data_IF_207264170297
#
_entry.id   IF_207264170297
#
_cell.length_a   1.000
_cell.length_b   1.000
_cell.length_c   1.000
_cell.angle_alpha   90.00
_cell.angle_beta   90.00
_cell.angle_gamma   90.00
#
_symmetry.space_group_name_H-M   'P 1'
#
loop_
_entity.id
_entity.type
_entity.pdbx_description
1 polymer ?
#
# COMPACT_ATOMS: atom_id res chain seq x y z
N UNK A 1 -12.98 -9.01 -3.24
CA UNK A 1 -12.87 -7.91 -4.44
C UNK A 1 -13.70 -8.46 -5.69
N UNK A 2 -14.67 -7.16 -5.39
CA UNK A 2 -15.87 -7.40 -6.41
C UNK A 2 -15.94 -6.23 -7.74
N UNK A 3 -15.89 -6.33 -8.69
CA UNK A 3 -16.41 -5.27 -9.88
C UNK A 3 -18.08 -5.15 -10.22
N UNK A 4 -18.13 -3.78 -10.38
CA UNK A 4 -19.79 -3.23 -10.33
C UNK A 4 -19.73 -2.23 -11.74
N UNK A 5 -20.97 -2.11 -12.46
CA UNK A 5 -20.93 -1.41 -13.57
C UNK A 5 -21.43 0.31 -12.62
N UNK A 6 -20.64 0.95 -13.57
CA UNK A 6 -20.27 2.81 -13.13
C UNK A 6 -21.86 3.41 -13.18
N UNK A 7 -22.65 2.34 -13.98
CA UNK A 7 -23.73 3.20 -14.90
C UNK A 7 -25.22 2.92 -13.85
N UNK A 8 -25.33 1.97 -12.91
CA UNK A 8 -26.05 1.06 -12.60
C UNK A 8 -25.70 0.56 -11.42
N UNK A 9 -24.55 0.17 -10.83
CA UNK A 9 -24.34 -0.96 -9.59
C UNK A 9 -24.67 -2.39 -9.82
N UNK A 10 -24.52 -2.63 -11.29
CA UNK A 10 -24.90 -4.27 -11.49
C UNK A 10 -23.51 -4.77 -10.96
N UNK A 11 -23.50 -5.77 -10.46
CA UNK A 11 -22.26 -6.72 -10.19
C UNK A 11 -21.80 -7.72 -11.97
N UNK A 12 -20.43 -7.30 -11.96
CA UNK A 12 -19.77 -7.56 -12.96
C UNK A 12 -19.18 -8.98 -12.38
N UNK A 13 -18.07 -9.22 -11.45
CA UNK A 13 -17.43 -9.98 -11.24
C UNK A 13 -16.67 -10.20 -9.99
N UNK A 14 -16.46 -11.14 -9.52
CA UNK A 14 -15.60 -11.42 -7.80
C UNK A 14 -14.40 -11.98 -7.84
N UNK A 15 -13.70 -11.87 -7.14
CA UNK A 15 -12.46 -12.24 -6.86
C UNK A 15 -12.32 -12.50 -5.18
N UNK A 16 -12.10 -13.78 -4.44
CA UNK A 16 -12.70 -13.89 -3.14
C UNK A 16 -11.12 -14.33 -2.62
N UNK A 17 -9.86 -14.78 -3.17
CA UNK A 17 -9.01 -14.80 -2.50
C UNK A 17 -7.95 -14.58 -1.34
N UNK A 18 -7.63 -13.18 -2.15
CA UNK A 18 -7.14 -12.12 -0.68
C UNK A 18 -8.00 -11.91 0.47
N UNK A 19 -9.21 -12.21 0.43
CA UNK A 19 -10.07 -11.36 1.62
C UNK A 19 -10.04 -12.43 2.53
N UNK A 20 -9.70 -12.02 4.05
CA UNK A 20 -9.53 -12.60 4.98
C UNK A 20 -10.80 -12.55 5.80
N UNK A 21 -10.61 -14.13 6.72
CA UNK A 21 -11.67 -14.69 7.51
C UNK A 21 -12.74 -13.81 8.64
N UNK A 22 -12.00 -13.11 8.81
CA UNK A 22 -12.04 -11.65 9.96
C UNK A 22 -13.04 -10.74 9.73
N UNK A 23 -13.82 -10.71 7.61
CA UNK A 23 -13.91 -9.62 7.41
C UNK A 23 -13.25 -8.10 7.51
N UNK A 24 -12.34 -7.89 7.52
CA UNK A 24 -11.54 -6.98 7.76
C UNK A 24 -10.44 -7.16 6.38
N UNK A 25 -10.87 -6.31 5.29
CA UNK A 25 -10.03 -5.92 4.20
C UNK A 25 -10.41 -4.48 4.13
N UNK A 26 -9.01 -3.79 4.39
CA UNK A 26 -8.96 -2.60 4.30
C UNK A 26 -8.40 -1.96 3.32
N UNK A 27 -7.83 -2.41 2.59
CA UNK A 27 -6.72 -2.15 1.49
C UNK A 27 -7.52 -2.37 0.21
N UNK A 28 -7.21 -0.71 -0.36
CA UNK A 28 -8.19 0.12 -1.49
C UNK A 28 -8.03 -1.09 -2.67
N UNK A 29 -8.54 -1.35 -3.42
CA UNK A 29 -8.04 -2.34 -4.54
C UNK A 29 -7.43 -1.28 -5.96
N UNK A 30 -6.45 -1.69 -6.68
CA UNK A 30 -5.79 -1.00 -7.85
C UNK A 30 -5.91 -1.71 -8.21
N UNK A 31 -6.57 -0.41 -9.94
CA UNK A 31 -6.57 -0.79 -11.13
C UNK A 31 -5.39 0.00 -11.81
N UNK A 32 -4.68 -1.20 -13.21
CA UNK A 32 -3.74 -0.86 -13.45
C UNK A 32 -3.34 -1.96 -15.19
N UNK A 33 -3.23 -1.06 -15.83
CA UNK A 33 -3.33 -1.99 -17.52
C UNK A 33 -3.80 -3.16 -17.72
N UNK A 34 -5.54 -3.00 -17.26
CA UNK A 34 -6.49 -4.00 -17.34
C UNK A 34 -7.16 -5.25 -16.46
N UNK A 35 -5.88 -4.90 -15.48
CA UNK A 35 -5.63 -5.41 -13.89
C UNK A 35 -6.21 -4.96 -13.20
N UNK A 36 -6.55 -6.03 -11.59
CA UNK A 36 -6.76 -5.53 -10.81
C UNK A 36 -6.22 -6.13 -9.57
N UNK A 37 -5.30 -5.38 -8.66
CA UNK A 37 -4.57 -5.96 -7.61
C UNK A 37 -5.52 -5.79 -6.30
N UNK A 38 -6.11 -6.57 -5.13
CA UNK A 38 -6.31 -6.37 -4.11
C UNK A 38 -5.58 -7.24 -3.00
N UNK A 39 -4.93 -6.58 -1.76
CA UNK A 39 -4.91 -7.49 -0.77
C UNK A 39 -5.29 -7.38 0.37
N UNK A 40 -5.38 -8.37 1.62
CA UNK A 40 -5.64 -8.22 2.58
C UNK A 40 -4.72 -8.80 3.72
N UNK A 41 -4.37 -8.22 5.48
CA UNK A 41 -3.78 -8.96 6.33
C UNK A 41 -4.73 -9.92 6.82
N UNK A 42 -4.23 -10.44 8.41
CA UNK A 42 -4.41 -11.81 8.82
C UNK A 42 -4.34 -12.59 8.26
N UNK A 43 -3.11 -13.06 7.39
CA UNK A 43 -2.36 -14.17 6.22
C UNK A 43 -3.74 -14.39 5.23
N UNK A 44 -4.44 -13.56 5.00
CA UNK A 44 -4.59 -13.45 3.61
C UNK A 44 -3.61 -13.54 2.86
N UNK A 45 -3.07 -12.50 2.45
CA UNK A 45 -2.44 -12.22 1.01
C UNK A 45 -2.97 -11.14 -0.09
N UNK A 46 -2.34 -10.95 -1.02
CA UNK A 46 -2.33 -10.30 -2.29
C UNK A 46 -2.57 -10.76 -3.40
N UNK A 47 -3.38 -10.59 -4.52
CA UNK A 47 -3.73 -11.04 -6.29
C UNK A 47 -3.71 -10.49 -6.87
N UNK A 48 -3.68 -10.45 -8.01
CA UNK A 48 -3.74 -10.00 -9.03
C UNK A 48 -4.76 -10.44 -10.19
N UNK A 49 -5.98 -9.97 -10.58
CA UNK A 49 -6.28 -10.24 -11.76
C UNK A 49 -6.80 -9.73 -12.95
N UNK A 50 -6.38 -9.95 -14.15
CA UNK A 50 -6.85 -9.34 -15.30
C UNK A 50 -8.15 -9.59 -15.79
N UNK A 51 -8.85 -8.30 -16.03
CA UNK A 51 -10.30 -8.24 -16.65
C UNK A 51 -10.07 -8.53 -18.12
N UNK A 52 -11.52 -9.42 -18.72
CA UNK A 52 -11.20 -9.45 -20.00
C UNK A 52 -13.27 -9.48 -20.22
N UNK A 53 -13.27 -9.42 -21.92
CA UNK A 53 -14.64 -9.48 -22.17
C UNK A 53 -15.23 -11.22 -21.76
N UNK A 54 -16.06 -11.76 -21.67
CA UNK A 54 -16.47 -12.80 -21.79
C UNK A 54 -17.30 -12.94 -23.12
N UNK A 55 -17.50 -14.56 -23.32
CA UNK A 55 -18.39 -15.15 -24.50
C UNK A 55 -19.35 -14.22 -24.98
N UNK A 56 -20.54 -13.63 -23.72
CA UNK A 56 -21.86 -13.04 -23.61
C UNK A 56 -21.28 -11.33 -23.16
N UNK A 57 -20.60 -10.49 -23.45
CA UNK A 57 -20.37 -9.48 -23.67
C UNK A 57 -20.05 -8.66 -21.90
N UNK A 58 -20.34 -10.06 -21.07
CA UNK A 58 -19.81 -9.98 -19.37
C UNK A 58 -18.23 -9.30 -19.42
N UNK A 59 -18.45 -9.06 -18.22
CA UNK A 59 -16.61 -8.89 -17.37
C UNK A 59 -16.57 -10.29 -16.78
N UNK A 60 -15.32 -11.02 -17.35
CA UNK A 60 -14.76 -12.19 -16.31
C UNK A 60 -13.24 -11.46 -15.81
N UNK A 61 -13.15 -11.53 -14.59
CA UNK A 61 -11.75 -11.55 -13.83
C UNK A 61 -11.13 -13.47 -13.71
N UNK A 62 -9.94 -12.85 -14.20
CA UNK A 62 -8.83 -14.43 -14.55
C UNK A 62 -8.03 -13.95 -13.36
N UNK A 63 -7.47 -14.90 -12.42
CA UNK A 63 -6.01 -15.07 -11.61
C UNK A 63 -4.88 -15.05 -12.58
N UNK A 64 -4.18 -14.04 -12.30
CA UNK A 64 -2.51 -13.64 -12.56
C UNK A 64 -1.68 -14.58 -11.73
N UNK A 65 -1.77 -13.73 -10.35
CA UNK A 65 -0.91 -14.53 -9.92
C UNK A 65 -1.35 -14.23 -8.09
N UNK A 66 -1.14 -14.94 -7.36
CA UNK A 66 -1.68 -14.53 -5.60
C UNK A 66 -0.21 -15.29 -4.66
N UNK A 67 0.28 -14.25 -3.92
CA UNK A 67 1.24 -14.55 -2.77
C UNK A 67 0.65 -13.88 -1.54
N UNK A 68 1.43 -14.79 -0.92
CA UNK A 68 1.61 -14.32 0.76
C UNK A 68 2.42 -13.45 0.99
N UNK A 69 3.13 -13.13 0.43
CA UNK A 69 4.30 -11.78 0.64
C UNK A 69 4.05 -10.73 0.38
N UNK A 70 2.83 -10.01 0.28
CA UNK A 70 1.98 -9.04 0.52
C UNK A 70 0.87 -9.00 1.36
N UNK A 71 0.86 -9.09 2.47
CA UNK A 71 -0.63 -8.89 3.60
C UNK A 71 -0.34 -7.42 4.04
N UNK A 72 -1.20 -6.42 3.03
CA UNK A 72 -1.59 -5.35 3.46
C UNK A 72 -2.62 -5.30 4.26
N UNK A 73 -2.46 -4.26 5.48
CA UNK A 73 -3.29 -3.86 6.58
C UNK A 73 -3.97 -2.72 5.87
N UNK A 74 -3.90 -1.39 6.73
CA UNK A 74 -4.14 -0.28 6.26
C UNK A 74 -3.33 0.55 5.45
N UNK A 75 -2.44 0.20 5.07
CA UNK A 75 -1.73 1.31 4.33
C UNK A 75 -1.11 1.42 3.28
N UNK A 76 -2.39 0.69 1.66
CA UNK A 76 -2.49 0.88 1.13
C UNK A 76 -1.25 0.36 0.31
N UNK A 77 -1.10 0.27 -1.27
CA UNK A 77 0.06 -0.02 -2.04
C UNK A 77 -0.42 0.64 -3.44
N UNK A 78 0.95 1.36 -3.82
CA UNK A 78 1.02 1.87 -4.87
C UNK A 78 1.87 1.18 -5.91
N UNK A 79 1.64 1.72 -7.41
CA UNK A 79 2.48 1.22 -8.68
C UNK A 79 3.11 2.30 -9.28
N UNK A 80 4.56 1.91 -9.62
CA UNK A 80 5.32 3.04 -9.96
C UNK A 80 6.12 1.79 -10.92
N UNK A 81 6.34 2.46 -11.94
CA UNK A 81 7.24 1.71 -12.98
C UNK A 81 7.07 0.16 -13.05
N UNK A 82 5.83 -0.59 -12.96
CA UNK A 82 5.45 -1.56 -13.23
C UNK A 82 5.58 -2.42 -11.73
N UNK A 83 6.16 -1.97 -10.58
CA UNK A 83 6.51 -2.98 -9.55
C UNK A 83 5.32 -1.84 -8.47
N UNK A 84 4.85 -2.60 -7.57
CA UNK A 84 4.36 -2.50 -6.22
C UNK A 84 4.95 -2.29 -5.07
N UNK A 85 4.81 -1.41 -4.21
CA UNK A 85 5.06 -0.82 -3.29
C UNK A 85 4.08 -0.51 -1.63
N UNK A 86 4.03 -1.01 -0.62
CA UNK A 86 3.83 -1.43 -0.05
C UNK A 86 4.14 -2.24 1.48
N UNK A 87 3.61 -1.65 2.44
CA UNK A 87 3.19 -2.68 4.03
C UNK A 87 2.97 -3.85 3.57
N UNK A 88 3.66 -4.76 4.00
CA UNK A 88 3.25 -6.20 4.24
C UNK A 88 2.94 -6.41 5.95
N UNK A 89 2.09 -6.85 6.11
CA UNK A 89 2.14 -7.68 7.84
C UNK A 89 0.89 -6.91 7.92
N UNK A 90 0.40 -7.97 9.47
CA UNK A 90 -0.99 -7.46 9.85
C UNK A 90 -0.84 -6.63 11.47
N UNK A 91 -1.52 -7.66 12.25
CA UNK A 91 -1.43 -7.18 13.87
C UNK A 91 -0.06 -7.75 13.88
N UNK A 92 1.22 -6.48 14.14
CA UNK A 92 2.13 -6.73 14.76
C UNK A 92 3.16 -6.61 13.93
N UNK A 93 4.29 -6.54 13.76
CA UNK A 93 5.42 -6.99 13.06
C UNK A 93 5.08 -6.46 11.45
N UNK A 94 5.94 -5.59 10.55
CA UNK A 94 5.66 -6.05 9.36
C UNK A 94 7.02 -4.74 8.97
N UNK A 95 7.12 -4.86 7.46
CA UNK A 95 7.84 -4.31 6.73
C UNK A 95 7.49 -3.82 5.24
N UNK A 96 8.22 -2.64 4.63
CA UNK A 96 8.21 -2.32 3.62
C UNK A 96 8.48 -3.94 2.86
N UNK A 97 7.90 -3.71 1.35
CA UNK A 97 7.95 -4.61 0.72
C UNK A 97 7.61 -4.26 -1.15
N UNK A 98 8.59 -4.52 -1.61
CA UNK A 98 8.31 -4.15 -3.51
C UNK A 98 8.29 -5.31 -4.29
N UNK A 99 7.24 -5.65 -5.29
CA UNK A 99 7.29 -6.73 -5.71
C UNK A 99 6.84 -6.31 -7.47
N UNK A 100 7.17 -7.24 -7.98
CA UNK A 100 6.96 -7.07 -9.70
C UNK A 100 5.55 -7.21 -9.94
N UNK A 101 4.99 -6.06 -10.38
CA UNK A 101 3.03 -6.15 -10.79
C UNK A 101 2.47 -7.61 -11.19
N UNK A 102 3.29 -7.72 -12.58
CA UNK A 102 2.74 -8.42 -13.37
C UNK A 102 3.15 -10.20 -12.93
N UNK A 103 4.12 -9.94 -12.04
CA UNK A 103 4.22 -11.43 -11.86
C UNK A 103 4.08 -11.96 -10.32
N UNK A 104 4.29 -10.96 -9.47
CA UNK A 104 3.98 -10.82 -7.82
C UNK A 104 5.51 -11.49 -6.97
N UNK A 105 6.45 -11.65 -8.26
CA UNK A 105 7.93 -11.87 -7.27
C UNK A 105 8.15 -10.48 -6.15
N UNK A 106 8.66 -11.12 -5.17
CA UNK A 106 9.45 -9.76 -4.20
C UNK A 106 11.04 -9.62 -5.02
N UNK A 107 11.11 -7.94 -5.11
CA UNK A 107 11.95 -7.55 -5.56
C UNK A 107 12.97 -7.19 -4.78
N UNK A 108 12.59 -7.02 -3.89
CA UNK A 108 13.23 -6.73 -2.48
C UNK A 108 12.41 -6.36 -1.27
N UNK A 109 12.62 -6.56 0.00
CA UNK A 109 12.10 -5.98 1.03
C UNK A 109 12.94 -5.71 2.29
N UNK A 110 12.38 -4.51 3.19
CA UNK A 110 12.75 -4.12 4.31
C UNK A 110 12.82 -5.00 5.55
N UNK A 111 12.45 -6.03 5.58
CA UNK A 111 11.96 -7.16 6.57
C UNK A 111 13.38 -7.87 7.38
N UNK A 112 14.81 -7.67 7.10
CA UNK A 112 16.20 -8.09 7.79
C UNK A 112 15.67 -7.65 9.38
N UNK A 113 16.16 -8.65 9.89
CA UNK A 113 16.57 -8.17 11.17
C UNK A 113 17.30 -7.76 11.71
N UNK A 114 18.46 -7.87 10.82
CA UNK A 114 20.09 -7.19 11.09
C UNK A 114 20.28 -5.73 10.97
N UNK A 115 19.33 -5.03 10.18
CA UNK A 115 19.25 -3.91 9.37
C UNK A 115 18.07 -3.29 10.45
N UNK A 116 18.20 -2.03 10.11
CA UNK A 116 16.68 -0.69 10.73
C UNK A 116 15.78 -1.14 9.61
N UNK A 117 14.74 -2.17 10.25
CA UNK A 117 13.34 -2.27 9.51
C UNK A 117 12.76 -1.20 9.10
N UNK A 118 12.67 -0.93 7.98
CA UNK A 118 11.22 0.19 7.91
C UNK A 118 10.12 -0.94 7.66
N UNK A 119 9.35 -0.23 8.65
CA UNK A 119 8.07 -1.43 9.25
C UNK A 119 6.89 -1.19 7.95
N UNK A 120 6.05 -1.64 7.83
CA UNK A 120 4.96 -1.43 7.39
C UNK A 120 4.22 -0.05 7.92
N UNK A 121 3.60 0.37 6.98
CA UNK A 121 2.75 1.95 6.95
C UNK A 121 2.02 2.21 6.09
N UNK A 122 1.89 3.55 5.87
CA UNK A 122 1.07 4.32 5.07
C UNK A 122 1.62 4.82 3.71
N UNK A 123 1.04 4.95 2.46
CA UNK A 123 1.85 5.00 1.10
C UNK A 123 1.39 6.23 0.47
N UNK A 124 1.92 7.42 -0.30
CA UNK A 124 1.26 8.08 -1.06
C UNK A 124 2.27 8.24 -2.27
N UNK A 125 1.99 8.44 -3.07
CA UNK A 125 3.16 9.39 -4.40
C UNK A 125 2.73 10.67 -5.03
N UNK A 126 3.98 11.29 -5.30
CA UNK A 126 3.87 12.56 -5.75
C UNK A 126 5.14 12.84 -6.50
N UNK A 127 5.73 13.57 -7.34
CA UNK A 127 6.33 14.08 -8.21
C UNK A 127 7.27 12.70 -8.34
N UNK A 128 7.02 11.56 -9.06
CA UNK A 128 8.01 10.39 -9.00
C UNK A 128 8.81 9.97 -7.56
N UNK A 129 8.09 10.46 -6.35
CA UNK A 129 8.25 9.59 -5.20
C UNK A 129 7.27 9.37 -4.53
N UNK A 130 7.75 7.94 -3.32
CA UNK A 130 7.12 7.48 -2.69
C UNK A 130 7.24 8.35 -1.09
N UNK A 131 6.02 8.84 -0.77
CA UNK A 131 5.87 9.40 0.94
C UNK A 131 5.19 8.06 1.62
N UNK A 132 6.48 7.42 2.70
CA UNK A 132 5.99 6.75 3.44
C UNK A 132 5.75 6.93 4.83
N UNK A 133 4.21 6.61 5.59
CA UNK A 133 4.18 7.24 6.84
C UNK A 133 4.54 5.76 7.40
N UNK A 134 5.99 5.70 8.29
CA UNK A 134 6.30 4.38 9.27
C UNK A 134 5.46 4.08 10.45
N UNK A 135 5.10 3.09 10.37
CA UNK A 135 4.25 1.95 11.08
C UNK A 135 5.68 2.34 12.63
N UNK A 136 5.20 2.65 14.25
CA UNK A 136 6.11 2.47 15.07
C UNK A 136 5.06 1.53 15.90
N UNK A 137 5.57 0.26 16.18
CA UNK A 137 4.73 -0.55 17.32
C UNK A 137 5.09 -0.16 19.09
N UNK A 138 5.87 0.55 19.33
CA UNK A 138 6.16 0.65 20.47
C UNK A 138 5.38 2.26 20.93
N UNK A 139 4.67 2.08 22.13
CA UNK A 139 3.85 2.70 22.69
C UNK A 139 5.07 4.32 23.06
N UNK A 140 5.07 5.08 22.51
CA UNK A 140 6.00 6.35 22.58
C UNK A 140 7.22 6.18 21.57
N UNK A 141 7.15 5.61 20.08
CA UNK A 141 7.97 5.56 19.13
C UNK A 141 7.38 6.74 18.42
N UNK A 142 8.44 7.15 17.70
CA UNK A 142 7.97 8.39 16.73
C UNK A 142 7.66 7.65 15.80
N UNK A 143 6.54 8.52 15.08
CA UNK A 143 6.05 8.72 13.87
C UNK A 143 7.24 9.30 12.42
N UNK A 144 7.31 8.22 11.74
CA UNK A 144 8.60 8.71 10.80
C UNK A 144 7.73 8.57 9.42
N UNK A 145 8.46 9.86 8.62
CA UNK A 145 7.94 10.20 7.24
C UNK A 145 9.39 10.11 6.25
N UNK A 146 8.90 9.14 5.47
CA UNK A 146 10.10 8.44 4.62
C UNK A 146 10.09 9.74 2.74
N UNK A 147 10.68 9.66 2.30
CA UNK A 147 11.07 10.03 1.19
C UNK A 147 11.74 9.13 0.25
N UNK A 148 10.87 7.80 -0.52
CA UNK A 148 11.64 7.08 -1.08
C UNK A 148 11.85 7.20 -2.50
N UNK A 149 13.05 7.09 -3.17
CA UNK A 149 13.04 6.94 -4.56
C UNK A 149 12.79 5.30 -5.25
N UNK A 150 11.58 5.05 -6.08
CA UNK A 150 11.27 3.86 -6.81
C UNK A 150 12.35 3.32 -7.43
N UNK A 151 12.37 2.30 -6.74
CA UNK A 151 13.89 1.32 -7.50
C UNK A 151 13.22 -0.15 -7.39
N UNK A 152 13.06 -0.86 -8.37
CA UNK A 152 12.87 -2.55 -8.59
C UNK A 152 13.87 -3.09 -8.58
N UNK A 153 15.48 -2.55 -7.96
CA UNK A 153 16.78 -3.26 -7.17
C UNK A 153 16.82 -2.84 -6.05
N UNK A 154 16.42 -2.50 -5.55
CA UNK A 154 17.05 -1.82 -3.77
C UNK A 154 15.86 -0.64 -3.42
N UNK A 155 15.99 -0.75 -1.55
CA UNK A 155 15.22 0.20 -1.35
C UNK A 155 16.23 1.47 -1.06
N UNK A 156 15.54 2.60 -1.34
CA UNK A 156 16.43 4.22 -1.83
C UNK A 156 15.64 5.01 -0.89
N UNK A 157 16.36 5.27 0.21
CA UNK A 157 16.00 6.40 1.22
C UNK A 157 16.66 8.01 0.79
N UNK A 158 15.50 9.05 -0.07
CA UNK A 158 16.15 10.11 -0.05
C UNK A 158 15.95 11.22 1.27
N UNK A 159 15.16 11.38 1.61
CA UNK A 159 15.08 11.90 3.59
C UNK A 159 13.78 10.60 4.61
N UNK A 160 14.40 11.61 5.67
CA UNK A 160 13.30 10.95 6.77
C UNK A 160 12.75 12.49 7.80
N UNK A 161 11.88 12.55 8.28
CA UNK A 161 11.61 13.08 9.14
C UNK A 161 10.74 12.35 10.12
N UNK A 162 10.35 13.09 11.13
CA UNK A 162 10.00 13.04 12.33
C UNK A 162 8.43 13.64 12.72
N UNK A 163 7.57 13.60 12.46
CA UNK A 163 6.54 14.57 13.09
C UNK A 163 7.03 15.30 14.56
N UNK A 164 6.60 16.33 14.83
CA UNK A 164 6.82 17.04 16.16
C UNK A 164 5.06 16.49 17.42
N UNK A 165 5.92 16.07 18.62
CA UNK A 165 4.91 15.86 19.43
C UNK A 165 4.30 14.58 18.98
N UNK A 166 4.33 13.18 18.39
CA UNK A 166 3.51 12.36 18.24
C UNK A 166 2.57 12.13 19.27
N UNK A 167 1.09 12.03 18.77
CA UNK A 167 0.28 10.74 19.90
C UNK A 167 0.91 9.89 20.65
N UNK A 168 1.44 9.06 20.05
CA UNK A 168 1.82 7.81 20.88
C UNK A 168 1.31 6.70 20.82
N UNK A 169 -0.53 6.89 19.72
CA UNK A 169 -0.80 5.90 19.86
C UNK A 169 -1.10 5.69 18.34
N UNK A 170 -1.86 4.34 17.70
CA UNK A 170 -1.85 4.27 16.35
C UNK A 170 -2.47 5.49 15.31
N UNK A 171 -2.07 5.64 13.96
CA UNK A 171 -2.22 6.42 13.23
C UNK A 171 -1.93 6.09 12.04
N UNK A 172 -3.45 5.94 11.59
CA UNK A 172 -3.66 4.72 10.47
C UNK A 172 -3.60 5.47 8.89
N UNK A 173 -3.86 6.85 8.97
CA UNK A 173 -4.04 7.83 7.95
C UNK A 173 -3.67 7.78 7.22
N UNK A 174 -3.52 8.15 6.06
CA UNK A 174 -2.38 8.00 4.55
C UNK A 174 -1.56 9.86 4.39
N UNK A 175 -0.38 9.75 4.35
CA UNK A 175 -0.21 11.19 4.09
C UNK A 175 -1.16 11.43 2.27
N UNK A 176 -1.05 12.80 2.62
CA UNK A 176 -2.04 13.20 1.50
C UNK A 176 -0.76 14.63 1.06
N UNK A 177 -0.52 14.24 -0.66
CA UNK A 177 0.04 15.69 -0.88
C UNK A 177 -0.94 16.63 -1.87
N UNK A 178 -0.91 17.99 -1.80
CA UNK A 178 -1.80 18.51 -2.33
C UNK A 178 -1.06 19.80 -2.60
N UNK A 179 -1.09 20.86 -4.02
CA UNK A 179 -0.71 21.91 -4.07
C UNK A 179 0.84 22.50 -3.20
N UNK A 180 1.64 21.71 -3.57
CA UNK A 180 2.86 21.31 -3.20
C UNK A 180 3.06 21.31 -1.64
N UNK A 181 1.79 20.58 -0.82
CA UNK A 181 2.43 20.46 0.62
C UNK A 181 1.89 18.86 0.84
N UNK A 182 2.52 19.17 2.22
CA UNK A 182 2.51 17.31 2.55
C UNK A 182 1.58 17.61 3.52
N UNK A 183 0.49 16.90 3.93
CA UNK A 183 -0.56 16.84 4.94
C UNK A 183 -0.32 15.44 5.47
N UNK A 184 -0.41 15.24 6.88
CA UNK A 184 -0.05 14.36 7.68
C UNK A 184 -0.75 14.71 9.30
N UNK A 185 -2.00 13.64 9.01
CA UNK A 185 -2.87 13.68 10.42
C UNK A 185 -2.58 12.45 11.34
N UNK A 186 -2.20 12.85 12.87
CA UNK A 186 -1.98 12.29 13.97
C UNK A 186 -3.11 12.36 14.65
N UNK A 187 -3.88 11.39 14.71
CA UNK A 187 -4.89 11.83 15.53
C UNK A 187 -5.88 12.56 15.71
N UNK A 188 -5.88 13.85 16.81
CA UNK A 188 -6.30 15.19 16.32
C UNK A 188 -5.58 16.44 15.86
N UNK A 189 -4.54 15.93 15.28
CA UNK A 189 -3.68 17.08 14.71
C UNK A 189 -3.40 16.73 13.63
N UNK A 190 -3.56 17.91 12.97
CA UNK A 190 -3.45 17.96 11.60
C UNK A 190 -1.94 18.59 10.88
N UNK A 191 -0.61 18.26 10.31
CA UNK A 191 0.77 18.47 9.99
C UNK A 191 0.35 18.89 8.52
N UNK A 192 0.73 20.25 8.27
CA UNK A 192 1.23 20.83 7.13
C UNK A 192 2.83 21.20 6.88
N UNK A 193 3.36 20.43 5.60
CA UNK A 193 4.51 20.84 5.84
C UNK A 193 4.79 21.42 4.02
N UNK A 194 5.54 22.60 3.82
CA UNK A 194 6.15 22.57 2.35
C UNK A 194 6.68 21.73 1.65
N UNK A 195 6.39 21.30 0.66
CA UNK A 195 7.54 20.42 -0.15
C UNK A 195 7.99 21.08 -1.20
N UNK A 196 7.72 21.95 -1.80
CA UNK A 196 7.65 22.58 -3.05
C UNK A 196 9.63 22.77 -3.25
N UNK A 197 10.42 22.41 -3.97
CA UNK A 197 11.82 22.37 -4.61
C UNK A 197 11.38 24.32 -4.19
N UNK A 198 13.04 24.79 -3.50
CA UNK A 198 13.44 25.90 -3.08
C UNK A 198 14.63 26.05 -4.24
#
# INVERSE_FOLDING_TARGET
MIGVAASDGKFLWRYDRPANGNGINITTPLYHEGMVFAASAYGAGGGLVKLSKDSNGGVKAEEVWFSKNIQNHHGGVVIIDGALYGGNGGNGTGYLVCLDFKTGEVLWNEGDPDKRRIRKGSVAVADGRIYYRHDTEARGATDELLLIEPSRKEYIERGRFRIPNPSGVNSWSHPVIANGKLYVRDQGNLFCYDIRAK
#
